data_IF_327440975823
#
_entry.id   IF_327440975823
#
_cell.length_a   1.000
_cell.length_b   1.000
_cell.length_c   1.000
_cell.angle_alpha   90.00
_cell.angle_beta   90.00
_cell.angle_gamma   90.00
#
_symmetry.space_group_name_H-M   'P 1'
#
loop_
_entity.id
_entity.type
_entity.pdbx_description
1 polymer ?
#
# COMPACT_ATOMS: atom_id res chain seq x y z
N UNK A 1 4.67 10.23 -14.83
CA UNK A 1 3.30 10.01 -15.56
C UNK A 1 2.50 10.05 -13.88
N UNK A 2 1.19 10.60 -13.38
CA UNK A 2 0.94 10.05 -12.24
C UNK A 2 -0.07 8.97 -12.41
N UNK A 3 -0.86 8.18 -12.07
CA UNK A 3 -1.57 6.98 -12.31
C UNK A 3 -2.40 6.60 -11.05
N UNK A 4 -3.72 6.22 -11.05
CA UNK A 4 -4.50 6.79 -9.98
C UNK A 4 -5.75 4.97 -10.42
N UNK A 5 -5.00 3.93 -9.68
CA UNK A 5 -5.33 2.28 -10.22
C UNK A 5 -5.72 1.40 -8.83
N UNK A 6 -6.84 0.90 -9.34
CA UNK A 6 -7.17 0.22 -7.70
C UNK A 6 -6.38 -0.96 -7.53
N UNK A 7 -5.99 -1.46 -6.64
CA UNK A 7 -5.19 -2.38 -6.60
C UNK A 7 -5.89 -4.24 -7.08
N UNK A 8 -7.01 -4.16 -7.38
CA UNK A 8 -7.43 -5.57 -8.09
C UNK A 8 -7.44 -5.08 -9.72
N UNK A 9 -7.03 -4.26 -10.34
CA UNK A 9 -6.58 -3.92 -11.56
C UNK A 9 -5.06 -3.61 -11.83
N UNK A 10 -3.68 -4.26 -10.52
CA UNK A 10 -2.62 -3.60 -10.83
C UNK A 10 -1.80 -4.94 -11.46
N UNK A 11 -2.72 -5.98 -11.71
CA UNK A 11 -2.14 -7.13 -12.76
C UNK A 11 -2.27 -7.21 -13.88
N UNK A 12 -2.88 -6.25 -14.41
CA UNK A 12 -2.99 -5.55 -15.67
C UNK A 12 -1.45 -4.86 -15.71
N UNK A 13 -0.49 -4.60 -15.32
CA UNK A 13 0.75 -3.69 -15.18
C UNK A 13 1.89 -4.34 -14.40
N UNK A 14 2.04 -5.32 -14.59
CA UNK A 14 2.51 -6.51 -13.95
C UNK A 14 4.57 -5.80 -13.43
N UNK A 15 4.95 -4.92 -14.78
CA UNK A 15 6.29 -4.40 -14.38
C UNK A 15 6.07 -2.87 -12.81
N UNK A 16 5.02 -2.22 -13.39
CA UNK A 16 4.70 -1.42 -12.23
C UNK A 16 4.33 -1.93 -10.75
N UNK A 17 4.06 -3.25 -10.93
CA UNK A 17 2.54 -3.34 -10.05
C UNK A 17 4.24 -4.09 -9.14
N UNK A 18 4.97 -5.12 -9.38
CA UNK A 18 6.21 -5.46 -9.07
C UNK A 18 7.49 -5.17 -8.72
N UNK A 19 7.62 -3.33 -9.21
CA UNK A 19 8.40 -2.59 -8.98
C UNK A 19 8.17 -1.91 -7.89
N UNK A 20 6.81 -1.58 -7.62
CA UNK A 20 6.16 -0.42 -6.49
C UNK A 20 6.18 -1.48 -4.89
N UNK A 21 5.86 -3.01 -5.48
CA UNK A 21 6.12 -3.47 -4.24
C UNK A 21 7.48 -4.31 -3.77
N UNK A 22 8.39 -4.17 -4.28
CA UNK A 22 9.56 -4.41 -4.62
C UNK A 22 10.39 -2.75 -3.43
N UNK A 23 9.89 -1.94 -3.91
CA UNK A 23 10.58 -0.48 -3.48
C UNK A 23 9.32 -0.37 -1.79
N UNK A 24 8.67 -0.80 -1.92
CA UNK A 24 8.05 -1.02 -0.44
C UNK A 24 9.02 -2.02 0.51
N UNK A 25 9.08 -2.67 0.14
CA UNK A 25 10.25 -3.60 0.60
C UNK A 25 11.33 -2.92 1.16
N UNK A 26 11.92 -2.26 0.13
CA UNK A 26 13.03 -1.76 0.31
C UNK A 26 12.90 -0.60 1.29
N UNK A 27 11.67 0.07 1.49
CA UNK A 27 10.84 1.23 2.48
C UNK A 27 10.64 0.53 3.70
N UNK A 28 9.59 0.29 3.49
CA UNK A 28 9.31 -0.39 5.09
C UNK A 28 10.74 -1.74 5.80
N UNK A 29 10.35 -2.59 4.91
CA UNK A 29 11.26 -3.74 5.67
C UNK A 29 12.88 -3.17 5.90
N UNK A 30 13.39 -2.97 4.46
CA UNK A 30 15.05 -2.97 4.49
C UNK A 30 15.51 -1.78 5.29
N UNK A 31 14.87 -0.29 4.91
CA UNK A 31 15.34 0.49 5.72
C UNK A 31 14.39 0.82 7.09
N UNK A 32 13.42 1.07 7.27
CA UNK A 32 12.96 1.27 8.45
C UNK A 32 12.38 -0.05 9.31
N UNK A 33 12.95 -1.56 9.16
CA UNK A 33 12.38 -2.30 9.83
C UNK A 33 11.65 -2.62 10.31
N UNK A 34 10.43 -2.59 9.78
CA UNK A 34 9.34 -2.55 10.18
C UNK A 34 8.91 -3.86 10.35
N UNK A 35 8.66 -4.48 11.13
CA UNK A 35 8.23 -6.15 11.54
C UNK A 35 6.69 -6.67 11.06
N UNK A 36 5.94 -5.76 11.32
CA UNK A 36 4.38 -6.23 10.74
C UNK A 36 4.26 -5.86 9.40
N UNK A 37 5.07 -5.67 8.38
CA UNK A 37 5.06 -6.03 6.56
C UNK A 37 5.53 -7.68 6.86
N UNK A 38 4.66 -7.77 5.67
CA UNK A 38 5.30 -9.48 5.11
C UNK A 38 6.25 -9.34 3.79
N UNK A 39 6.84 -10.34 3.53
CA UNK A 39 7.83 -9.98 2.36
C UNK A 39 7.60 -11.58 1.59
N UNK A 40 7.16 -11.68 0.97
CA UNK A 40 7.31 -12.89 0.31
C UNK A 40 8.29 -13.35 -0.53
N UNK A 41 8.73 -14.63 -0.91
CA UNK A 41 9.36 -15.22 -1.45
C UNK A 41 10.26 -14.60 -3.10
N UNK A 42 9.09 -13.75 -3.66
CA UNK A 42 9.88 -12.72 -4.58
C UNK A 42 10.28 -11.72 -4.30
N UNK A 43 10.45 -11.52 -3.05
CA UNK A 43 11.02 -10.14 -2.18
C UNK A 43 9.57 -8.66 -2.52
N UNK A 44 8.54 -8.81 -2.32
CA UNK A 44 7.51 -8.19 -2.37
C UNK A 44 6.65 -7.96 -1.47
N UNK A 45 6.34 -6.85 -0.63
CA UNK A 45 6.34 -6.66 0.59
C UNK A 45 4.51 -5.91 0.11
N UNK A 46 3.92 -6.77 1.25
CA UNK A 46 2.39 -6.87 1.14
C UNK A 46 2.04 -6.55 2.87
N UNK A 47 0.86 -5.81 3.49
CA UNK A 47 0.16 -6.21 4.33
C UNK A 47 -1.25 -6.16 4.13
N UNK A 48 -2.12 -6.48 5.61
CA UNK A 48 -3.33 -7.18 5.28
C UNK A 48 -3.67 -5.97 4.89
N UNK A 49 -3.44 -4.75 4.42
CA UNK A 49 -5.07 -3.45 3.73
C UNK A 49 -4.71 -3.53 2.53
N UNK A 50 -3.87 -4.47 1.60
CA UNK A 50 -3.80 -4.58 0.49
C UNK A 50 -4.46 -5.48 -0.38
N UNK A 51 -5.54 -6.45 0.79
CA UNK A 51 -6.55 -7.80 -0.02
C UNK A 51 -7.46 -6.57 -0.15
N UNK A 52 -7.87 -5.45 0.20
CA UNK A 52 -8.81 -4.89 0.44
C UNK A 52 -9.46 -4.01 -0.86
N UNK A 53 -8.09 -3.78 -2.00
CA UNK A 53 -8.95 -3.20 -3.09
C UNK A 53 -8.36 -1.71 -2.88
N UNK A 54 -7.38 -1.11 -1.98
CA UNK A 54 -6.91 0.12 -1.98
C UNK A 54 -6.89 0.94 -3.44
N UNK A 55 -6.69 2.43 -3.06
CA UNK A 55 -7.18 3.18 -4.37
C UNK A 55 -5.19 3.20 -4.14
N UNK A 56 -4.33 3.11 -5.15
CA UNK A 56 -3.21 3.75 -5.66
C UNK A 56 -2.86 5.11 -6.13
N UNK A 57 -1.91 5.51 -5.80
CA UNK A 57 -1.78 7.07 -6.60
C UNK A 57 0.01 6.53 -6.78
N UNK A 58 0.19 6.34 -7.92
CA UNK A 58 1.73 6.04 -8.19
C UNK A 58 2.51 7.03 -9.39
N UNK A 59 3.39 7.42 -9.15
CA UNK A 59 4.14 8.33 -10.01
C UNK A 59 5.02 7.17 -10.53
N UNK A 60 5.06 7.10 -11.75
CA UNK A 60 5.64 5.97 -13.20
C UNK A 60 6.10 6.66 -13.74
N UNK A 61 7.56 5.76 -14.03
CA UNK A 61 8.26 6.78 -15.14
C UNK A 61 8.36 6.44 -16.53
N UNK A 62 9.05 6.71 -17.62
CA UNK A 62 9.36 6.03 -19.04
C UNK A 62 9.16 4.30 -19.43
N UNK A 63 9.94 4.07 -18.40
CA UNK A 63 10.45 2.60 -18.29
C UNK A 63 9.15 2.20 -18.08
N UNK A 64 8.22 2.38 -17.38
CA UNK A 64 6.74 1.64 -17.03
C UNK A 64 7.30 1.05 -15.45
N UNK A 65 7.85 1.80 -14.92
CA UNK A 65 8.63 1.19 -13.42
C UNK A 65 8.14 1.87 -12.26
N UNK A 66 7.90 1.87 -10.98
CA UNK A 66 6.97 2.70 -10.22
C UNK A 66 8.57 3.77 -9.54
N UNK A 67 8.24 4.89 -9.25
CA UNK A 67 8.99 6.06 -8.54
C UNK A 67 8.83 6.42 -7.04
N UNK A 68 7.09 6.56 -7.08
CA UNK A 68 6.46 6.76 -5.16
C UNK A 68 5.12 6.79 -5.93
N UNK A 69 4.78 5.76 -4.30
CA UNK A 69 3.42 5.89 -4.90
C UNK A 69 2.27 6.05 -2.73
N UNK A 70 1.07 6.24 -2.96
CA UNK A 70 0.37 6.45 -2.15
C UNK A 70 -0.71 5.87 -1.91
N UNK A 71 -1.17 4.77 -0.87
CA UNK A 71 -2.35 4.39 -0.71
C UNK A 71 -3.58 4.52 -0.12
N UNK A 72 -4.41 4.40 -0.46
CA UNK A 72 -6.05 5.26 -0.05
C UNK A 72 -6.97 3.99 0.33
N UNK A 73 -7.85 4.06 1.10
CA UNK A 73 -8.99 3.07 1.66
C UNK A 73 -10.37 4.14 2.23
N UNK A 74 -11.28 3.63 2.22
CA UNK A 74 -12.40 3.98 2.66
C UNK A 74 -12.44 3.29 4.26
N UNK A 75 -12.65 4.93 5.20
CA UNK A 75 -12.69 4.26 6.48
C UNK A 75 -14.26 4.13 6.44
N UNK A 76 -14.91 3.42 6.35
CA UNK A 76 -15.74 2.83 5.76
C UNK A 76 -15.64 1.46 6.47
N UNK A 77 -14.25 0.98 5.85
CA UNK A 77 -13.64 -0.08 6.02
C UNK A 77 -12.78 -0.31 7.35
N UNK A 78 -11.86 -1.61 6.88
CA UNK A 78 -11.17 -2.08 7.77
C UNK A 78 -9.82 -1.07 7.59
N UNK A 79 -8.78 -0.04 8.56
CA UNK A 79 -7.82 0.52 8.22
C UNK A 79 -6.76 0.15 9.64
N UNK A 80 -5.69 0.75 9.48
CA UNK A 80 -4.82 0.95 9.83
C UNK A 80 -4.95 1.71 11.35
N UNK A 81 -5.46 2.86 11.22
CA UNK A 81 -5.57 4.21 12.59
C UNK A 81 -6.60 3.19 13.16
N UNK A 82 -7.81 2.49 12.85
CA UNK A 82 -8.89 2.17 13.49
C UNK A 82 -8.47 0.37 14.68
N UNK A 83 -7.44 -0.25 13.47
CA UNK A 83 -7.26 -1.19 13.80
C UNK A 83 -5.87 -1.42 14.96
N UNK A 84 -4.95 -0.38 14.86
CA UNK A 84 -3.63 -0.34 15.47
C UNK A 84 -3.52 0.52 16.28
N UNK A 85 -4.15 1.92 16.05
CA UNK A 85 -3.59 3.39 16.66
C UNK A 85 -4.92 4.14 17.30
N UNK A 86 -6.15 3.24 17.39
CA UNK A 86 -7.52 3.67 17.93
C UNK A 86 -7.35 4.97 19.18
N UNK A 87 -6.03 4.48 19.82
CA UNK A 87 -5.56 5.33 20.78
C UNK A 87 -5.46 6.75 20.63
N UNK A 88 -4.83 7.47 19.23
CA UNK A 88 -4.42 8.41 18.78
C UNK A 88 -5.57 9.30 18.79
N UNK A 89 -6.75 8.45 18.38
CA UNK A 89 -8.63 8.65 18.32
C UNK A 89 -9.20 9.05 19.68
N UNK A 90 -8.98 8.60 20.74
CA UNK A 90 -9.36 8.97 21.93
C UNK A 90 -10.00 7.19 22.05
N UNK A 91 -10.04 6.03 21.44
CA UNK A 91 -11.07 5.05 20.85
C UNK A 91 -12.08 5.48 19.68
N UNK A 92 -12.04 6.43 19.80
CA UNK A 92 -12.75 6.69 18.47
C UNK A 92 -12.89 6.55 16.92
N UNK A 93 -13.44 4.79 16.83
CA UNK A 93 -13.75 4.72 14.90
C UNK A 93 -13.57 5.72 13.97
N UNK A 94 -13.18 6.25 12.98
CA UNK A 94 -12.53 6.63 12.13
C UNK A 94 -13.72 6.96 11.05
N UNK A 95 -14.85 7.04 10.73
CA UNK A 95 -15.55 6.34 9.34
C UNK A 95 -16.42 7.26 8.89
N UNK A 96 -16.68 7.40 7.71
CA UNK A 96 -17.45 8.31 7.15
C UNK A 96 -17.97 8.06 5.76
N UNK A 97 -18.63 8.00 4.89
CA UNK A 97 -19.11 7.35 3.63
C UNK A 97 -18.78 8.51 2.79
#
# INVERSE_FOLDING_TARGET
MIKVIHAADLYRRPVLAASMYRDRTAQFHDRLGWDAVSVDDMGLEFDQYDAFNPVYVIIEDEAGEHCASARLLPTTGKTMLNDHFSDLTGGVALSSP
#
